data_IF_670463609283
#
_entry.id   IF_670463609283
#
_cell.length_a   1.000
_cell.length_b   1.000
_cell.length_c   1.000
_cell.angle_alpha   90.00
_cell.angle_beta   90.00
_cell.angle_gamma   90.00
#
_symmetry.space_group_name_H-M   'P 1'
#
loop_
_entity.id
_entity.type
_entity.pdbx_description
1 polymer ?
#
# COMPACT_ATOMS: atom_id res chain seq x y z
N UNK A 1 -0.82 44.70 55.54
CA UNK A 1 0.52 45.01 55.40
C UNK A 1 1.21 43.80 54.37
N UNK A 2 1.51 43.98 53.20
CA UNK A 2 0.82 45.38 52.27
C UNK A 2 1.23 44.39 50.77
N UNK A 3 0.16 44.21 50.17
CA UNK A 3 -0.07 44.83 49.11
C UNK A 3 1.25 44.90 48.27
N UNK A 4 1.70 44.49 47.25
CA UNK A 4 2.24 44.74 46.02
C UNK A 4 1.56 44.14 44.70
N UNK A 5 0.40 45.04 44.31
CA UNK A 5 0.18 43.76 42.49
C UNK A 5 0.74 44.53 41.22
N UNK A 6 1.48 44.44 40.79
CA UNK A 6 1.68 44.59 39.38
C UNK A 6 1.32 43.69 38.32
N UNK A 7 -0.12 43.65 37.75
CA UNK A 7 -0.18 43.25 36.60
C UNK A 7 0.43 43.99 35.51
N UNK A 8 0.82 43.07 34.05
CA UNK A 8 1.07 43.99 32.90
C UNK A 8 1.32 42.54 31.68
N UNK A 9 0.36 42.18 31.09
CA UNK A 9 0.59 41.78 29.95
C UNK A 9 0.35 40.23 29.21
N UNK A 10 0.00 39.40 28.35
CA UNK A 10 0.35 37.85 28.25
C UNK A 10 0.59 38.51 26.27
N UNK A 11 1.27 38.86 25.66
CA UNK A 11 1.83 38.78 24.13
C UNK A 11 3.67 38.66 23.78
N UNK A 12 3.74 37.55 23.75
CA UNK A 12 4.93 37.08 23.17
C UNK A 12 4.91 35.90 22.41
N UNK A 13 4.11 35.79 21.24
CA UNK A 13 4.89 35.04 20.47
C UNK A 13 5.21 34.78 20.06
N UNK A 14 6.22 33.64 19.92
CA UNK A 14 7.36 32.89 19.29
C UNK A 14 7.23 33.24 18.57
N UNK A 15 8.07 34.20 17.41
CA UNK A 15 7.99 34.23 15.97
C UNK A 15 8.87 33.08 15.62
N UNK A 16 8.37 32.01 14.87
CA UNK A 16 9.27 30.60 14.93
C UNK A 16 10.36 31.67 13.51
N UNK A 17 12.09 30.65 13.83
CA UNK A 17 12.89 30.93 13.64
C UNK A 17 12.76 31.07 11.91
N UNK A 18 13.03 32.03 10.59
CA UNK A 18 12.58 31.88 9.11
C UNK A 18 13.55 30.55 8.80
N UNK A 19 12.68 29.95 8.00
CA UNK A 19 12.71 28.98 7.20
C UNK A 19 14.53 29.22 6.27
N UNK A 20 15.13 28.58 6.38
CA UNK A 20 16.28 28.98 5.95
C UNK A 20 16.03 28.43 4.38
N UNK A 21 16.63 29.65 3.35
CA UNK A 21 16.41 30.68 2.33
C UNK A 21 16.98 29.33 1.38
N UNK A 22 15.88 29.00 0.28
CA UNK A 22 16.65 28.27 -0.84
C UNK A 22 17.87 28.45 -0.97
N UNK A 23 18.62 27.39 -1.45
CA UNK A 23 20.45 27.24 -1.76
C UNK A 23 20.04 27.78 -3.21
N UNK A 24 20.66 28.58 -3.82
CA UNK A 24 20.75 29.20 -4.83
C UNK A 24 21.33 28.29 -6.10
N UNK A 25 20.33 27.79 -7.30
CA UNK A 25 20.70 27.78 -8.38
C UNK A 25 21.25 26.20 -8.71
N UNK A 26 20.53 25.38 -8.97
CA UNK A 26 20.67 24.26 -9.84
C UNK A 26 20.53 24.47 -10.96
N UNK A 27 21.01 23.62 -11.73
CA UNK A 27 21.09 24.38 -13.46
C UNK A 27 20.04 23.65 -13.64
N UNK A 28 19.33 24.91 -14.98
CA UNK A 28 17.91 24.42 -15.53
C UNK A 28 17.21 23.18 -15.40
N UNK A 29 16.21 22.92 -14.40
CA UNK A 29 15.83 21.60 -14.79
C UNK A 29 14.61 22.16 -15.73
N UNK A 30 14.85 21.06 -17.04
CA UNK A 30 14.38 20.92 -18.09
C UNK A 30 12.46 20.32 -17.29
N UNK A 31 11.75 21.27 -17.82
CA UNK A 31 10.61 20.77 -16.76
C UNK A 31 10.43 19.52 -18.03
N UNK A 32 9.41 18.29 -17.77
CA UNK A 32 9.08 17.46 -18.45
C UNK A 32 7.71 17.70 -19.15
N UNK A 33 8.15 17.14 -20.75
CA UNK A 33 6.97 17.45 -21.34
C UNK A 33 5.80 16.37 -21.31
N UNK A 34 4.98 16.70 -20.08
CA UNK A 34 3.86 15.50 -19.30
C UNK A 34 3.12 15.20 -20.68
N UNK A 35 2.25 15.80 -21.56
CA UNK A 35 1.42 16.08 -22.60
C UNK A 35 1.98 14.90 -23.38
N UNK A 36 3.37 14.82 -23.51
CA UNK A 36 4.36 13.62 -24.47
C UNK A 36 4.51 12.81 -23.80
N UNK A 37 4.52 12.73 -22.43
CA UNK A 37 5.08 11.28 -21.43
C UNK A 37 3.39 10.78 -21.53
N UNK A 38 1.96 11.66 -21.08
CA UNK A 38 1.50 10.59 -21.32
C UNK A 38 0.90 9.37 -22.15
N UNK A 39 1.08 9.90 -23.52
CA UNK A 39 1.14 9.36 -24.82
C UNK A 39 2.11 7.67 -24.51
N UNK A 40 2.82 7.58 -23.77
CA UNK A 40 2.85 6.07 -22.81
C UNK A 40 2.18 5.32 -22.29
N UNK A 41 0.75 6.13 -21.54
CA UNK A 41 0.35 5.38 -20.63
C UNK A 41 -0.95 4.96 -21.61
N UNK A 42 -0.49 3.97 -22.22
CA UNK A 42 -1.44 3.53 -23.40
C UNK A 42 -2.52 2.60 -22.69
N UNK A 43 -3.04 2.41 -21.54
CA UNK A 43 -4.01 1.78 -20.93
C UNK A 43 -4.72 3.00 -19.71
N UNK A 44 -3.97 3.99 -19.53
CA UNK A 44 -4.63 5.13 -18.74
C UNK A 44 -4.62 4.92 -17.16
N UNK A 45 -3.78 4.11 -16.68
CA UNK A 45 -3.35 4.09 -15.26
C UNK A 45 -2.61 5.22 -14.46
N UNK A 46 -2.36 6.23 -15.03
CA UNK A 46 -2.25 7.74 -14.49
C UNK A 46 -3.90 7.89 -13.96
N UNK A 47 -4.58 7.89 -15.23
CA UNK A 47 -6.25 8.25 -15.13
C UNK A 47 -6.68 7.60 -14.41
N UNK A 48 -6.60 5.98 -13.71
CA UNK A 48 -6.91 4.93 -13.02
C UNK A 48 -6.33 5.13 -11.32
N UNK A 49 -4.72 5.95 -11.10
CA UNK A 49 -4.68 6.18 -10.36
C UNK A 49 -5.28 7.79 -10.11
N UNK A 50 -5.61 8.83 -9.99
CA UNK A 50 -6.62 9.93 -10.14
C UNK A 50 -7.65 9.49 -9.92
N UNK A 51 -8.62 8.88 -10.15
CA UNK A 51 -9.94 8.27 -9.97
C UNK A 51 -10.14 8.34 -8.77
N UNK A 52 -9.35 7.18 -8.03
CA UNK A 52 -9.22 6.30 -6.97
C UNK A 52 -9.86 6.80 -5.75
N UNK A 53 -10.30 8.19 -5.94
CA UNK A 53 -11.53 9.10 -4.99
C UNK A 53 -12.35 8.32 -5.34
N UNK A 54 -13.02 8.50 -6.60
CA UNK A 54 -14.57 7.62 -6.94
C UNK A 54 -14.40 6.82 -6.95
N UNK A 55 -13.56 6.07 -7.15
CA UNK A 55 -13.33 4.07 -6.98
C UNK A 55 -13.68 4.35 -5.27
N UNK A 56 -13.34 5.05 -4.86
CA UNK A 56 -13.84 4.68 -2.93
C UNK A 56 -15.40 5.02 -3.07
N UNK A 57 -15.57 5.67 -3.86
CA UNK A 57 -17.15 6.42 -3.41
C UNK A 57 -18.13 5.24 -4.06
N UNK A 58 -17.58 4.59 -5.44
CA UNK A 58 -18.47 3.65 -5.35
C UNK A 58 -18.33 2.01 -4.92
N UNK A 59 -16.90 2.16 -4.03
CA UNK A 59 -16.71 1.03 -3.24
C UNK A 59 -17.42 0.97 -1.88
N UNK A 60 -17.60 1.92 -1.42
CA UNK A 60 -18.45 2.49 -0.43
C UNK A 60 -19.92 2.23 -0.35
N UNK A 61 -20.32 2.42 -1.62
CA UNK A 61 -21.65 1.60 -1.73
C UNK A 61 -21.72 0.32 -1.82
N UNK A 62 -21.04 -0.28 -2.61
CA UNK A 62 -20.36 -1.88 -2.26
C UNK A 62 -20.18 -2.44 -1.08
N UNK A 63 -19.28 -1.80 -0.29
CA UNK A 63 -19.27 -2.29 1.08
C UNK A 63 -20.51 -2.18 2.38
N UNK A 64 -21.44 -0.97 2.13
CA UNK A 64 -22.82 -1.36 2.56
C UNK A 64 -23.61 -1.95 2.60
N UNK A 65 -23.67 -2.22 0.79
CA UNK A 65 -24.75 -3.10 0.42
C UNK A 65 -23.87 -4.62 0.83
N UNK A 66 -22.58 -5.09 1.11
CA UNK A 66 -22.16 -5.83 1.27
C UNK A 66 -22.17 -6.72 2.89
N UNK A 67 -21.98 -5.38 3.59
CA UNK A 67 -22.82 -5.55 5.20
C UNK A 67 -23.99 -6.28 5.37
N UNK A 68 -24.94 -5.95 4.27
CA UNK A 68 -25.97 -6.70 4.72
C UNK A 68 -26.05 -8.01 4.57
N UNK A 69 -24.72 -8.88 3.93
CA UNK A 69 -24.96 -10.36 3.36
C UNK A 69 -25.57 -11.15 4.42
N UNK A 70 -25.98 -11.87 4.08
CA UNK A 70 -26.44 -12.82 5.43
C UNK A 70 -25.14 -13.70 5.94
N UNK A 71 -25.16 -13.58 7.45
CA UNK A 71 -23.35 -14.15 7.99
C UNK A 71 -23.09 -15.80 7.76
N UNK A 72 -22.26 -16.38 6.86
CA UNK A 72 -21.93 -17.13 7.01
C UNK A 72 -21.78 -18.45 8.17
N UNK A 73 -21.53 -17.41 9.55
CA UNK A 73 -21.30 -18.00 10.36
C UNK A 73 -22.21 -17.40 11.42
N UNK A 74 -23.12 -18.91 12.75
CA UNK A 74 -23.83 -17.88 13.50
C UNK A 74 -23.03 -16.68 14.64
N UNK A 75 -22.10 -16.75 14.75
CA UNK A 75 -21.28 -16.27 15.62
C UNK A 75 -20.19 -15.09 15.41
N UNK A 76 -19.45 -14.35 15.91
CA UNK A 76 -18.23 -13.57 15.60
C UNK A 76 -16.86 -14.97 15.17
N UNK A 77 -16.15 -14.64 13.97
CA UNK A 77 -15.41 -15.87 13.93
C UNK A 77 -13.95 -15.73 15.03
N UNK A 78 -13.55 -16.48 14.94
CA UNK A 78 -12.69 -16.77 15.80
C UNK A 78 -11.06 -16.32 14.87
N UNK A 79 -11.29 -16.28 13.78
CA UNK A 79 -10.25 -15.31 13.08
C UNK A 79 -10.60 -15.21 11.71
N UNK A 80 -10.17 -13.92 10.82
CA UNK A 80 -10.10 -13.67 9.71
C UNK A 80 -9.13 -13.39 8.72
N UNK A 81 -9.18 -14.62 7.88
CA UNK A 81 -8.00 -14.58 7.00
C UNK A 81 -8.13 -14.21 5.64
N UNK A 82 -7.27 -13.00 5.10
CA UNK A 82 -7.80 -12.98 3.73
C UNK A 82 -6.42 -13.40 2.79
N UNK A 83 -7.32 -14.14 1.75
CA UNK A 83 -6.20 -15.17 0.83
C UNK A 83 -5.84 -14.19 -0.31
N UNK A 84 -5.33 -13.74 -1.22
CA UNK A 84 -5.19 -12.45 -2.28
C UNK A 84 -3.85 -13.13 -2.37
N UNK A 85 -3.48 -12.56 -3.53
CA UNK A 85 -1.71 -12.38 -4.16
C UNK A 85 -1.81 -10.66 -4.59
N UNK A 86 -0.94 -9.72 -4.71
CA UNK A 86 -0.41 -8.73 -5.33
C UNK A 86 -1.45 -7.49 -4.93
N UNK A 87 -2.39 -6.66 -5.93
CA UNK A 87 -3.52 -6.06 -5.47
C UNK A 87 -4.64 -5.98 -4.83
N UNK A 88 -4.73 -7.48 -4.74
CA UNK A 88 -5.93 -8.16 -4.08
C UNK A 88 -5.40 -8.33 -2.65
N UNK A 89 -4.03 -9.48 -2.41
CA UNK A 89 -4.05 -9.07 -0.94
C UNK A 89 -3.47 -8.06 -0.29
N UNK A 90 -3.24 -7.03 -0.63
CA UNK A 90 -2.96 -5.66 -0.30
C UNK A 90 -3.51 -4.77 0.34
N UNK A 91 -5.47 -5.05 -0.35
CA UNK A 91 -7.12 -4.64 0.44
C UNK A 91 -7.00 -5.45 1.78
N UNK A 92 -6.40 -6.73 1.77
CA UNK A 92 -5.99 -7.41 3.20
C UNK A 92 -5.13 -6.92 4.50
N UNK A 93 -4.14 -6.41 3.93
CA UNK A 93 -2.98 -5.77 4.73
C UNK A 93 -4.13 -4.42 4.86
N UNK A 94 -4.71 -3.54 4.54
CA UNK A 94 -5.14 -2.48 4.96
C UNK A 94 -6.16 -2.28 5.82
N UNK A 95 -6.92 -3.31 5.50
CA UNK A 95 -8.06 -4.20 6.91
C UNK A 95 -7.36 -4.31 7.59
N UNK A 96 -6.30 -5.11 7.85
CA UNK A 96 -5.67 -5.76 8.96
C UNK A 96 -4.76 -5.02 9.52
N UNK A 97 -4.33 -4.10 9.33
CA UNK A 97 -3.61 -2.38 9.86
C UNK A 97 -4.03 -1.48 10.58
N UNK A 98 -5.65 -1.24 9.18
CA UNK A 98 -6.63 -0.06 10.06
C UNK A 98 -7.46 -0.73 11.24
N UNK A 99 -8.23 -2.27 10.90
CA UNK A 99 -8.37 -2.89 12.37
C UNK A 99 -7.80 -3.33 13.51
N UNK A 100 -6.34 -2.54 13.05
CA UNK A 100 -5.36 -3.32 14.72
C UNK A 100 -5.68 -3.30 16.12
N UNK A 101 -5.86 -1.74 16.03
CA UNK A 101 -6.26 -1.49 17.65
C UNK A 101 -7.78 -1.71 17.96
N UNK A 102 -8.81 -1.96 16.76
CA UNK A 102 -10.26 -2.42 16.96
C UNK A 102 -10.78 -3.84 16.69
N UNK A 103 -9.94 -4.62 16.31
CA UNK A 103 -10.46 -6.01 15.95
C UNK A 103 -10.33 -7.08 17.54
N UNK A 104 -11.25 -7.35 17.30
CA UNK A 104 -11.50 -8.45 18.80
C UNK A 104 -10.59 -10.10 18.34
N UNK A 105 -10.43 -9.94 16.90
CA UNK A 105 -10.03 -11.07 16.42
C UNK A 105 -8.87 -11.23 15.61
N UNK A 106 -8.30 -11.58 15.34
CA UNK A 106 -6.97 -11.43 14.22
C UNK A 106 -7.40 -11.46 12.92
N UNK A 107 -6.94 -10.23 12.34
CA UNK A 107 -7.30 -9.87 10.95
C UNK A 107 -5.68 -10.52 9.63
N UNK A 108 -5.50 -11.68 9.21
CA UNK A 108 -4.27 -12.37 8.38
C UNK A 108 -4.26 -12.14 7.17
N UNK A 109 -3.41 -11.90 6.49
CA UNK A 109 -3.34 -11.91 5.01
C UNK A 109 -2.42 -13.42 4.49
N UNK A 110 -2.93 -14.13 3.88
CA UNK A 110 -2.62 -15.02 3.04
C UNK A 110 -2.06 -14.88 1.31
N UNK A 111 -0.94 -14.70 1.56
CA UNK A 111 0.08 -15.22 -0.20
C UNK A 111 0.07 -16.46 -0.60
N UNK A 112 0.04 -17.81 -0.32
CA UNK A 112 0.33 -18.73 -0.60
C UNK A 112 -0.52 -19.67 -1.11
N UNK A 113 -0.38 -20.82 -1.68
CA UNK A 113 -1.11 -22.13 -1.52
C UNK A 113 -2.18 -22.65 -0.36
N UNK A 114 -3.34 -23.62 -1.13
CA UNK A 114 -3.68 -23.78 0.24
C UNK A 114 -3.99 -22.72 1.33
N UNK A 115 -3.77 -23.69 2.51
CA UNK A 115 -4.16 -22.65 3.80
C UNK A 115 -3.78 -22.89 5.11
N UNK A 116 -3.31 -22.16 5.98
CA UNK A 116 -2.39 -22.16 7.07
C UNK A 116 -3.41 -23.26 8.10
N UNK A 117 -2.80 -24.16 8.47
CA UNK A 117 -2.87 -25.19 9.28
C UNK A 117 -4.40 -24.94 10.44
N UNK A 118 -4.40 -23.91 11.10
CA UNK A 118 -5.37 -23.72 12.21
C UNK A 118 -6.68 -23.09 11.46
N UNK A 119 -7.06 -22.43 10.16
CA UNK A 119 -8.27 -22.46 9.61
C UNK A 119 -8.68 -23.92 9.58
N UNK A 120 -10.18 -23.52 9.86
CA UNK A 120 -11.15 -24.60 9.96
C UNK A 120 -12.84 -24.11 10.52
N UNK A 121 -13.75 -24.58 10.66
CA UNK A 121 -15.03 -24.23 10.43
C UNK A 121 -14.96 -22.91 11.29
N UNK A 122 -14.79 -22.23 12.52
CA UNK A 122 -14.83 -21.18 13.22
C UNK A 122 -14.16 -19.91 12.80
N UNK A 123 -13.76 -20.20 11.99
CA UNK A 123 -12.47 -18.74 10.87
C UNK A 123 -13.64 -18.43 9.42
N UNK A 124 -13.38 -17.12 9.22
CA UNK A 124 -13.89 -16.30 8.04
C UNK A 124 -12.71 -16.10 7.43
N UNK A 125 -12.90 -16.49 5.80
CA UNK A 125 -11.80 -16.54 4.67
C UNK A 125 -12.71 -15.96 3.56
N UNK A 126 -11.87 -14.76 3.29
CA UNK A 126 -11.97 -13.80 2.11
C UNK A 126 -11.19 -14.54 0.81
N UNK A 127 -11.47 -14.91 0.23
CA UNK A 127 -10.82 -15.28 -0.83
C UNK A 127 -10.98 -13.73 -1.94
N UNK A 128 -9.74 -13.53 -2.24
CA UNK A 128 -9.51 -12.56 -2.93
C UNK A 128 -9.02 -12.30 -4.26
N UNK A 129 -10.07 -11.71 -5.44
CA UNK A 129 -9.15 -12.25 -6.77
C UNK A 129 -9.90 -11.03 -7.93
N UNK A 130 -9.05 -10.03 -8.02
CA UNK A 130 -9.70 -9.13 -9.27
C UNK A 130 -10.31 -9.80 -10.21
N UNK A 131 -9.30 -10.22 -10.42
CA UNK A 131 -9.64 -11.41 -12.29
C UNK A 131 -10.57 -13.06 -12.01
N UNK A 132 -10.65 -13.07 -10.62
CA UNK A 132 -11.27 -14.28 -10.08
C UNK A 132 -10.18 -16.01 -10.45
N UNK A 133 -9.33 -15.61 -11.18
CA UNK A 133 -8.37 -16.99 -11.32
C UNK A 133 -7.37 -16.80 -10.92
N UNK A 134 -7.15 -16.37 -9.72
CA UNK A 134 -5.43 -16.39 -9.40
C UNK A 134 -5.49 -17.67 -9.04
N UNK A 135 -4.27 -18.46 -9.16
CA UNK A 135 -4.14 -19.42 -8.90
C UNK A 135 -4.05 -20.07 -7.61
N UNK A 136 -3.26 -19.32 -6.46
CA UNK A 136 -2.99 -19.87 -5.53
C UNK A 136 -4.29 -19.26 -4.12
N UNK A 137 -5.28 -18.42 -4.83
CA UNK A 137 -6.39 -17.76 -4.50
C UNK A 137 -7.68 -18.86 -4.21
N UNK A 138 -7.31 -19.61 -5.50
CA UNK A 138 -8.39 -20.95 -5.97
C UNK A 138 -7.75 -22.12 -4.69
N UNK A 139 -6.77 -21.96 -5.29
CA UNK A 139 -6.39 -23.01 -4.06
C UNK A 139 -6.49 -23.17 -2.53
N UNK A 140 -6.67 -21.70 -2.01
CA UNK A 140 -7.14 -21.54 -0.55
C UNK A 140 -8.47 -21.41 -0.66
N UNK A 141 -9.30 -20.82 -1.44
CA UNK A 141 -10.92 -21.23 -1.49
C UNK A 141 -10.85 -22.65 -1.94
N UNK A 142 -10.31 -23.38 -2.60
CA UNK A 142 -11.09 -24.85 -2.52
C UNK A 142 -10.87 -25.82 -1.13
N UNK A 143 -9.72 -24.98 -0.42
CA UNK A 143 -9.11 -25.37 0.72
C UNK A 143 -9.99 -25.48 1.67
N UNK A 144 -10.62 -23.85 1.29
CA UNK A 144 -11.45 -23.69 3.15
C UNK A 144 -12.78 -24.11 2.83
N UNK A 145 -13.11 -23.78 1.17
CA UNK A 145 -14.34 -24.83 1.39
C UNK A 145 -14.17 -26.23 1.85
N UNK A 146 -13.30 -27.49 1.91
CA UNK A 146 -13.27 -28.89 2.04
C UNK A 146 -12.96 -29.05 3.52
N UNK A 147 -12.30 -28.03 4.23
CA UNK A 147 -12.55 -27.65 5.87
C UNK A 147 -14.05 -27.18 6.55
N UNK A 148 -14.58 -27.08 5.95
CA UNK A 148 -15.70 -26.52 6.66
C UNK A 148 -15.92 -25.13 6.79
N UNK A 149 -15.00 -24.34 6.49
CA UNK A 149 -14.47 -22.48 7.22
C UNK A 149 -15.95 -21.84 6.21
N UNK A 150 -15.95 -20.59 6.91
CA UNK A 150 -16.61 -20.20 6.21
C UNK A 150 -15.89 -18.97 4.86
N UNK A 151 -16.62 -18.87 3.77
CA UNK A 151 -16.06 -18.03 2.55
C UNK A 151 -16.71 -17.02 2.13
N UNK A 152 -15.74 -15.46 1.76
CA UNK A 152 -16.40 -15.01 1.17
C UNK A 152 -15.35 -15.01 -0.46
N UNK A 153 -16.22 -15.21 -0.95
CA UNK A 153 -15.25 -14.68 -2.43
C UNK A 153 -16.26 -13.23 -2.72
N UNK A 154 -14.65 -12.49 -3.17
CA UNK A 154 -14.64 -10.92 -4.02
C UNK A 154 -13.67 -11.45 -4.93
N UNK A 155 -14.46 -10.78 -6.06
CA UNK A 155 -13.50 -11.03 -7.81
C UNK A 155 -14.51 -10.08 -8.46
N UNK A 156 -14.11 -9.94 -9.47
CA UNK A 156 -15.31 -8.95 -10.69
C UNK A 156 -15.73 -9.95 -11.44
N UNK A 157 -15.41 -11.44 -11.55
CA UNK A 157 -15.67 -12.48 -12.35
C UNK A 157 -14.98 -13.40 -12.11
N UNK A 158 -15.27 -14.45 -13.53
CA UNK A 158 -14.04 -16.13 -13.35
C UNK A 158 -14.61 -16.71 -12.62
N UNK A 159 -13.18 -17.76 -12.66
CA UNK A 159 -13.99 -19.01 -11.55
C UNK A 159 -13.88 -19.33 -10.37
N UNK A 160 -13.43 -17.84 -10.09
CA UNK A 160 -13.48 -17.69 -8.08
C UNK A 160 -15.16 -17.37 -8.27
N UNK A 161 -15.96 -16.72 -8.89
CA UNK A 161 -17.56 -16.20 -8.46
C UNK A 161 -18.24 -17.58 -9.37
N UNK A 162 -17.57 -18.16 -10.00
CA UNK A 162 -19.01 -19.22 -10.52
C UNK A 162 -18.67 -20.32 -9.75
N UNK A 163 -17.27 -20.74 -9.18
CA UNK A 163 -17.18 -21.98 -7.94
C UNK A 163 -18.10 -21.71 -7.01
N UNK A 164 -17.84 -20.15 -6.36
CA UNK A 164 -18.05 -19.83 -4.98
C UNK A 164 -20.13 -19.77 -5.45
N UNK A 165 -20.75 -19.47 -6.31
CA UNK A 165 -22.02 -19.42 -6.73
C UNK A 165 -22.32 -21.20 -6.58
N UNK A 166 -21.67 -21.68 -7.27
CA UNK A 166 -22.40 -23.47 -7.08
C UNK A 166 -21.74 -24.09 -5.48
N UNK A 167 -20.82 -23.43 -4.93
CA UNK A 167 -20.97 -23.76 -3.54
C UNK A 167 -22.20 -23.45 -2.30
N UNK A 168 -22.54 -22.05 -2.73
CA UNK A 168 -23.45 -21.26 -1.97
C UNK A 168 -24.69 -22.29 -2.22
N UNK A 169 -25.35 -22.36 -3.64
CA UNK A 169 -26.35 -22.98 -3.80
C UNK A 169 -26.61 -24.38 -3.23
N UNK A 170 -24.96 -24.98 -3.21
CA UNK A 170 -24.82 -26.00 -2.18
C UNK A 170 -25.35 -26.32 -0.74
N UNK A 171 -25.25 -25.43 -0.40
CA UNK A 171 -25.99 -24.69 1.24
C UNK A 171 -24.64 -24.83 1.98
N UNK A 172 -23.42 -24.69 1.20
CA UNK A 172 -22.10 -24.46 1.78
C UNK A 172 -21.95 -22.93 2.15
N UNK A 173 -21.40 -22.32 3.98
CA UNK A 173 -21.21 -21.34 4.13
C UNK A 173 -20.50 -20.38 3.15
N UNK A 174 -20.49 -20.07 2.33
CA UNK A 174 -20.09 -19.41 1.26
C UNK A 174 -20.81 -17.94 0.62
N UNK A 175 -20.26 -16.99 0.54
CA UNK A 175 -21.28 -15.48 -0.03
C UNK A 175 -20.28 -15.19 -1.41
N UNK A 176 -20.77 -14.05 -1.82
CA UNK A 176 -19.96 -13.93 -3.13
C UNK A 176 -20.50 -12.26 -3.22
N UNK A 177 -19.31 -11.23 -3.16
CA UNK A 177 -19.15 -10.09 -3.52
C UNK A 177 -18.68 -10.20 -5.07
N UNK A 178 -19.45 -9.48 -6.14
CA UNK A 178 -18.92 -8.89 -7.37
C UNK A 178 -18.58 -7.65 -7.30
N UNK A 179 -17.47 -7.29 -8.25
CA UNK A 179 -16.92 -5.56 -8.27
C UNK A 179 -17.00 -5.28 -9.51
N UNK A 180 -16.49 -4.17 -9.62
CA UNK A 180 -16.96 -3.71 -11.13
C UNK A 180 -15.39 -4.53 -12.09
N UNK A 181 -14.94 -4.43 -12.99
CA UNK A 181 -14.29 -5.05 -13.69
C UNK A 181 -13.24 -3.85 -14.52
N UNK A 182 -12.52 -4.40 -14.86
CA UNK A 182 -11.93 -3.05 -16.28
C UNK A 182 -10.46 -2.23 -15.92
N UNK A 183 -10.55 -2.99 -14.53
CA UNK A 183 -8.98 -2.12 -14.16
C UNK A 183 -7.77 -2.95 -14.67
N UNK A 184 -6.68 -2.60 -14.25
CA UNK A 184 -5.52 -3.46 -13.80
C UNK A 184 -5.90 -3.70 -12.36
N UNK A 185 -5.67 -4.82 -11.71
CA UNK A 185 -5.90 -5.65 -10.52
C UNK A 185 -4.89 -4.88 -9.54
N UNK A 186 -3.73 -4.00 -9.44
CA UNK A 186 -3.24 -2.78 -8.61
C UNK A 186 -4.14 -1.59 -8.71
N UNK A 187 -4.57 -0.78 -9.45
CA UNK A 187 -5.14 0.32 -9.56
C UNK A 187 -7.10 -0.27 -8.95
N UNK A 188 -7.30 -1.27 -8.39
CA UNK A 188 -8.63 -1.97 -7.74
C UNK A 188 -8.68 -2.13 -6.12
N UNK A 189 -7.77 -1.61 -5.97
CA UNK A 189 -7.72 -1.13 -4.17
C UNK A 189 -9.26 -1.23 -4.12
N UNK A 190 -10.14 0.20 -4.32
CA UNK A 190 -10.91 0.14 -3.25
C UNK A 190 -11.73 -0.59 -3.37
N UNK A 191 -12.27 -1.44 -4.51
CA UNK A 191 -13.28 -2.29 -4.59
C UNK A 191 -12.64 -3.92 -4.32
N UNK A 192 -11.37 -3.87 -4.18
CA UNK A 192 -10.94 -5.08 -3.14
C UNK A 192 -11.10 -4.98 -1.70
N UNK A 193 -10.37 -3.88 -1.23
CA UNK A 193 -10.52 -3.33 0.02
C UNK A 193 -12.19 -3.56 0.82
N UNK A 194 -12.83 -1.88 0.49
CA UNK A 194 -14.15 -1.73 1.17
C UNK A 194 -14.68 -2.85 1.25
N UNK A 195 -15.00 -3.90 0.29
CA UNK A 195 -16.31 -5.26 0.94
C UNK A 195 -16.04 -6.17 1.95
N UNK A 196 -13.90 -6.16 1.77
CA UNK A 196 -13.36 -6.94 3.17
C UNK A 196 -13.89 -6.37 4.54
N UNK A 197 -13.21 -4.85 4.31
CA UNK A 197 -13.53 -4.08 5.76
C UNK A 197 -14.99 -4.29 6.05
N UNK A 198 -15.89 -3.81 5.61
CA UNK A 198 -17.51 -3.98 5.85
C UNK A 198 -18.05 -4.94 6.01
N UNK A 199 -17.39 -5.98 5.52
CA UNK A 199 -18.07 -7.46 6.34
C UNK A 199 -17.23 -8.08 7.39
N UNK A 200 -15.57 -7.67 7.33
CA UNK A 200 -15.05 -7.74 8.37
C UNK A 200 -15.84 -7.16 9.63
N UNK A 201 -16.00 -5.85 9.82
CA UNK A 201 -16.28 -5.09 11.06
C UNK A 201 -17.71 -5.32 11.20
N UNK A 202 -18.87 -5.81 10.61
CA UNK A 202 -20.00 -6.33 10.92
C UNK A 202 -20.52 -7.21 11.56
N UNK A 203 -19.25 -8.24 10.87
CA UNK A 203 -19.41 -10.05 11.41
C UNK A 203 -18.13 -10.13 12.17
N UNK A 204 -17.55 -9.07 12.95
CA UNK A 204 -16.97 -9.10 14.55
C UNK A 204 -17.23 -7.99 15.48
N UNK A 205 -18.12 -7.28 14.83
CA UNK A 205 -18.88 -6.31 15.77
C UNK A 205 -17.67 -5.21 16.33
N UNK A 206 -16.86 -4.49 15.12
CA UNK A 206 -16.10 -3.15 15.63
C UNK A 206 -17.41 -2.33 14.89
N UNK A 207 -18.14 -2.49 14.21
CA UNK A 207 -19.41 -1.42 13.72
C UNK A 207 -18.78 -0.97 12.14
N UNK A 208 -19.62 0.10 11.97
CA UNK A 208 -19.93 1.02 11.00
C UNK A 208 -18.62 1.53 10.70
N UNK A 209 -17.59 1.29 9.54
CA UNK A 209 -16.73 2.39 9.34
C UNK A 209 -16.80 3.10 8.65
N UNK A 210 -18.13 3.65 7.62
CA UNK A 210 -18.61 4.75 6.99
C UNK A 210 -17.92 6.03 6.92
N UNK A 211 -17.82 6.64 8.33
CA UNK A 211 -17.41 7.74 8.60
C UNK A 211 -15.77 7.80 8.34
N UNK A 212 -14.77 6.86 8.86
CA UNK A 212 -13.64 6.59 8.15
C UNK A 212 -13.44 6.67 6.85
N UNK A 213 -13.87 6.26 6.42
CA UNK A 213 -14.40 5.58 4.39
C UNK A 213 -14.69 7.50 4.07
N UNK A 214 -15.59 8.22 4.16
CA UNK A 214 -15.95 9.34 4.08
C UNK A 214 -14.74 10.16 3.97
N UNK A 215 -14.38 10.24 5.67
CA UNK A 215 -13.17 11.48 5.42
C UNK A 215 -11.83 11.01 4.60
N UNK A 216 -11.61 9.47 4.25
CA UNK A 216 -10.53 9.77 3.60
C UNK A 216 -10.42 9.71 2.02
N UNK A 217 -12.17 9.68 1.30
CA UNK A 217 -12.46 9.92 0.42
C UNK A 217 -12.39 11.98 0.03
N UNK A 218 -12.75 12.70 1.22
CA UNK A 218 -12.57 14.14 1.52
C UNK A 218 -10.54 14.12 1.32
N UNK A 219 -10.31 13.55 1.76
CA UNK A 219 -8.66 13.78 2.20
C UNK A 219 -8.17 13.85 0.90
N UNK A 220 -8.39 12.55 0.15
CA UNK A 220 -8.28 12.51 -1.11
C UNK A 220 -8.39 13.18 -2.55
N UNK A 221 -9.47 13.37 -2.12
CA UNK A 221 -9.81 14.28 -3.11
C UNK A 221 -9.52 15.57 -3.32
N UNK A 222 -8.91 16.13 -2.02
CA UNK A 222 -7.84 17.34 -2.09
C UNK A 222 -6.71 17.24 -2.69
N UNK A 223 -6.19 16.10 -1.52
CA UNK A 223 -4.96 15.54 -2.27
C UNK A 223 -4.54 15.21 -4.33
N UNK A 224 -5.45 14.80 -4.61
CA UNK A 224 -5.74 14.50 -6.07
C UNK A 224 -5.73 16.15 -6.53
N UNK A 225 -6.07 17.33 -6.54
CA UNK A 225 -5.78 18.48 -6.76
C UNK A 225 -4.46 18.70 -7.28
N UNK A 226 -3.08 18.29 -5.91
CA UNK A 226 -1.91 19.06 -5.88
C UNK A 226 -1.14 17.73 -6.96
N UNK A 227 -1.56 16.70 -7.07
CA UNK A 227 -0.94 15.45 -7.03
C UNK A 227 -1.28 15.05 -9.21
N UNK A 228 -2.54 15.60 -9.32
CA UNK A 228 -2.96 15.65 -10.96
C UNK A 228 -1.96 15.73 -11.91
N UNK A 229 -1.93 15.67 -13.03
CA UNK A 229 -0.58 16.41 -13.73
C UNK A 229 -1.19 17.49 -14.58
N UNK A 230 -2.04 18.17 -14.65
CA UNK A 230 -2.59 19.63 -14.74
C UNK A 230 -2.04 20.83 -14.14
N UNK A 231 -1.12 20.98 -13.33
CA UNK A 231 -0.24 21.92 -12.61
C UNK A 231 1.18 21.85 -12.72
N UNK A 232 2.11 23.36 -12.57
CA UNK A 232 3.43 23.25 -12.23
C UNK A 232 3.62 22.04 -11.59
N UNK A 233 5.30 21.58 -11.99
CA UNK A 233 5.63 19.88 -11.33
C UNK A 233 5.26 20.12 -9.47
N UNK A 234 4.54 19.11 -9.63
CA UNK A 234 3.83 18.90 -8.28
C UNK A 234 4.31 17.80 -7.06
N UNK A 235 4.52 17.79 -6.29
CA UNK A 235 5.75 17.13 -5.07
C UNK A 235 5.38 15.41 -5.67
N UNK A 236 4.81 14.91 -5.72
CA UNK A 236 5.06 13.76 -6.44
C UNK A 236 5.75 13.38 -8.00
N UNK A 237 6.07 14.84 -8.80
CA UNK A 237 6.65 14.68 -9.58
C UNK A 237 8.28 14.42 -9.25
N UNK A 238 8.17 16.15 -8.33
CA UNK A 238 9.58 16.07 -7.91
C UNK A 238 10.25 15.01 -7.24
N UNK A 239 9.24 13.75 -6.31
CA UNK A 239 10.09 12.63 -5.99
C UNK A 239 10.03 11.63 -6.81
N UNK A 240 9.39 11.49 -7.82
CA UNK A 240 9.92 10.54 -8.96
C UNK A 240 11.08 10.74 -9.21
N UNK A 241 11.69 11.76 -9.55
CA UNK A 241 12.72 12.64 -10.31
C UNK A 241 13.88 12.03 -9.47
N UNK A 242 13.46 12.10 -8.17
CA UNK A 242 14.94 11.64 -7.17
C UNK A 242 15.03 10.36 -6.80
N UNK A 243 14.07 9.27 -7.80
CA UNK A 243 13.66 7.94 -7.05
C UNK A 243 14.58 7.13 -8.46
N UNK A 244 14.77 7.98 -9.75
CA UNK A 244 15.55 7.38 -10.98
C UNK A 244 16.36 6.50 -10.91
N UNK A 245 17.78 7.38 -10.31
CA UNK A 245 18.71 7.18 -10.44
C UNK A 245 19.30 6.26 -9.36
N UNK A 246 18.72 6.02 -8.39
CA UNK A 246 19.11 5.88 -6.61
C UNK A 246 18.46 4.27 -6.42
N UNK A 247 19.36 3.95 -5.20
CA UNK A 247 18.77 2.76 -4.86
C UNK A 247 17.30 3.52 -3.39
N UNK A 248 16.30 2.75 -3.94
CA UNK A 248 15.15 3.24 -3.35
C UNK A 248 15.08 2.35 -2.00
N UNK A 249 14.87 3.16 -0.73
CA UNK A 249 14.28 2.44 0.63
C UNK A 249 13.31 3.20 1.24
N UNK A 250 11.96 2.29 1.71
CA UNK A 250 10.62 2.91 1.98
C UNK A 250 10.00 2.26 3.33
N UNK A 251 10.55 3.55 4.27
CA UNK A 251 10.72 2.52 5.64
C UNK A 251 8.73 3.23 6.14
N UNK A 252 8.32 2.52 6.84
CA UNK A 252 7.37 3.01 8.09
C UNK A 252 7.14 2.43 9.24
N UNK A 253 6.07 2.95 9.86
CA UNK A 253 6.06 2.69 11.34
C UNK A 253 4.77 1.48 12.05
N UNK A 254 4.97 0.75 12.43
CA UNK A 254 3.58 -0.29 12.84
C UNK A 254 3.27 -0.51 11.96
N UNK A 255 1.99 -1.18 11.83
CA UNK A 255 1.66 -1.98 10.74
C UNK A 255 0.71 -0.82 9.55
N UNK A 256 0.20 -0.17 10.25
CA UNK A 256 -0.09 1.00 9.07
C UNK A 256 1.36 1.67 8.16
N UNK A 257 2.01 2.09 8.84
CA UNK A 257 3.29 2.72 7.67
C UNK A 257 4.00 1.45 7.48
N UNK A 258 4.26 0.27 7.70
CA UNK A 258 4.35 -0.97 6.75
C UNK A 258 3.49 -1.35 5.91
N UNK A 259 2.35 -1.25 5.82
CA UNK A 259 1.73 -1.88 4.76
C UNK A 259 1.64 -0.53 4.02
N UNK A 260 1.67 0.78 4.05
CA UNK A 260 2.06 1.97 3.45
C UNK A 260 3.44 1.89 2.15
N UNK A 261 4.23 1.19 3.07
CA UNK A 261 5.58 0.94 2.67
C UNK A 261 5.42 -0.25 1.60
N UNK A 262 5.00 -1.21 1.77
CA UNK A 262 4.89 -2.67 0.79
C UNK A 262 4.37 -2.62 -0.13
N UNK A 263 3.33 -1.85 0.15
CA UNK A 263 1.98 -0.80 -1.29
C UNK A 263 3.54 0.10 -2.38
N UNK A 264 4.03 0.70 -2.01
CA UNK A 264 5.26 1.60 -2.40
C UNK A 264 5.93 0.74 -3.32
N UNK A 265 6.70 -0.43 -2.92
CA UNK A 265 7.47 -0.89 -3.15
C UNK A 265 6.53 -1.34 -4.64
N UNK A 266 5.63 -2.25 -4.26
CA UNK A 266 4.48 -3.01 -5.15
C UNK A 266 4.62 -1.89 -6.46
N UNK A 267 4.32 -0.74 -6.15
CA UNK A 267 3.80 0.15 -7.18
C UNK A 267 5.03 0.61 -7.94
N UNK A 268 6.40 0.79 -7.27
CA UNK A 268 7.63 1.06 -7.56
C UNK A 268 7.83 -0.07 -8.90
N UNK A 269 8.12 -1.25 -8.62
CA UNK A 269 8.61 -2.42 -8.96
C UNK A 269 7.27 -2.72 -10.12
N UNK A 270 5.82 -2.32 -10.38
CA UNK A 270 5.22 -2.87 -11.26
C UNK A 270 4.66 -1.71 -12.33
N UNK A 271 5.18 -0.55 -11.58
CA UNK A 271 4.58 0.72 -12.67
C UNK A 271 5.68 1.24 -13.48
N UNK A 272 6.90 1.36 -12.64
CA UNK A 272 8.28 2.36 -12.84
C UNK A 272 9.16 1.26 -13.24
N UNK A 273 9.10 -0.40 -12.76
CA UNK A 273 10.51 -1.01 -13.13
C UNK A 273 11.16 -1.00 -12.42
N UNK A 274 11.18 0.00 -11.03
CA UNK A 274 12.52 -0.10 -10.16
C UNK A 274 12.10 -0.81 -9.02
N UNK A 275 13.78 -1.53 -9.21
CA UNK A 275 13.43 -2.54 -7.57
C UNK A 275 13.59 -1.67 -6.42
N UNK A 276 12.54 -1.84 -5.49
CA UNK A 276 12.53 -0.60 -4.48
C UNK A 276 12.51 -1.59 -3.04
N UNK A 277 12.87 -1.49 -2.62
CA UNK A 277 13.10 -2.50 -1.00
C UNK A 277 12.32 -1.56 0.18
N UNK A 278 11.09 -2.22 1.00
CA UNK A 278 10.67 -1.81 1.97
C UNK A 278 11.12 -2.09 3.35
N UNK A 279 11.18 -1.39 4.29
CA UNK A 279 11.18 -1.99 5.98
C UNK A 279 10.39 -1.28 6.69
N UNK A 280 10.04 -2.05 8.39
CA UNK A 280 9.50 -1.35 9.17
C UNK A 280 10.09 -0.57 10.67
N UNK A 281 9.65 0.15 11.12
CA UNK A 281 9.85 0.37 12.02
C UNK A 281 9.03 -0.25 13.48
N UNK A 282 9.96 -0.77 14.53
CA UNK A 282 11.12 -0.62 14.91
C UNK A 282 12.71 -1.43 14.95
N UNK A 283 11.68 -2.67 13.70
CA UNK A 283 12.35 -3.16 13.89
C UNK A 283 13.73 -3.46 12.64
N UNK A 284 13.22 -2.37 11.69
CA UNK A 284 14.68 -1.59 10.82
C UNK A 284 15.88 -1.77 11.73
N UNK A 285 16.01 -0.81 13.01
CA UNK A 285 16.34 0.16 14.09
C UNK A 285 17.47 -1.38 14.48
N UNK A 286 16.93 -2.67 14.49
CA UNK A 286 17.63 -3.44 15.22
C UNK A 286 18.88 -4.68 14.59
N UNK A 287 18.59 -4.45 13.12
CA UNK A 287 18.87 -5.43 12.28
C UNK A 287 19.98 -3.93 11.07
N UNK A 288 18.54 -3.05 10.09
CA UNK A 288 19.08 -2.72 8.76
C UNK A 288 20.13 -1.54 9.48
N UNK A 289 19.71 -0.99 10.52
CA UNK A 289 20.62 -0.13 10.50
C UNK A 289 21.75 -0.48 10.73
N UNK A 290 22.51 -1.55 11.03
CA UNK A 290 24.00 -1.72 10.74
C UNK A 290 24.62 -1.85 9.38
N UNK A 291 23.11 -2.35 7.94
CA UNK A 291 23.59 -2.43 6.96
C UNK A 291 24.12 -0.90 6.33
N UNK A 292 23.39 -0.08 6.99
CA UNK A 292 23.97 1.45 6.60
C UNK A 292 25.19 1.84 6.70
N UNK A 293 26.16 0.80 7.76
CA UNK A 293 27.00 1.47 8.24
C UNK A 293 28.41 1.25 7.51
N UNK A 294 27.83 0.13 6.15
CA UNK A 294 28.65 -0.21 4.93
C UNK A 294 28.89 0.60 4.20
N UNK A 295 27.45 1.44 3.95
CA UNK A 295 27.57 2.40 2.60
C UNK A 295 28.36 3.67 2.82
N UNK A 296 29.47 3.57 1.70
CA UNK A 296 30.03 4.65 1.97
C UNK A 296 29.69 6.19 2.18
N UNK A 297 30.42 7.01 3.24
CA UNK A 297 29.75 8.59 3.32
C UNK A 297 30.71 9.66 2.20
N UNK A 298 29.57 10.39 1.69
CA UNK A 298 29.95 11.53 0.55
C UNK A 298 31.06 12.21 1.15
N UNK A 299 31.45 12.06 -0.44
CA UNK A 299 33.17 12.32 -0.67
C UNK A 299 34.06 10.97 0.12
N UNK A 300 33.50 10.33 0.47
CA UNK A 300 35.18 9.36 0.78
C UNK A 300 35.52 8.56 -0.63
N UNK A 301 34.98 8.91 -1.91
CA UNK A 301 35.71 8.74 -3.07
C UNK A 301 37.21 8.79 -2.94
N UNK A 302 37.79 7.93 -1.86
CA UNK A 302 39.35 7.87 -1.87
C UNK A 302 40.07 7.00 -1.44
N UNK A 303 40.12 5.58 -1.72
CA UNK A 303 40.81 4.29 -1.06
C UNK A 303 40.40 2.99 -2.24
N UNK A 304 41.26 3.16 -3.34
CA UNK A 304 41.72 2.03 -4.08
C UNK A 304 41.20 0.49 -3.89
N UNK A 305 40.46 0.29 -4.75
CA UNK A 305 40.37 -1.00 -5.58
C UNK A 305 39.73 -1.05 -7.06
N UNK A 306 40.54 -1.31 -7.44
CA UNK A 306 40.60 -1.28 -8.87
C UNK A 306 39.01 -1.88 -9.65
N UNK A 307 38.24 -0.14 -10.15
CA UNK A 307 37.20 -0.77 -11.38
C UNK A 307 36.56 1.11 -11.34
N UNK A 308 38.11 1.86 -12.30
CA UNK A 308 37.54 2.56 -13.05
C UNK A 308 36.72 2.70 -13.76
N UNK A 309 35.19 2.63 -13.62
CA UNK A 309 34.11 3.21 -14.68
C UNK A 309 32.88 4.64 -14.57
N UNK A 310 33.04 5.10 -14.89
CA UNK A 310 31.80 5.93 -15.19
C UNK A 310 30.56 5.18 -14.96
N UNK A 311 30.55 5.34 -13.48
CA UNK A 311 29.40 4.84 -12.97
C UNK A 311 29.54 4.46 -11.06
N UNK A 312 29.80 5.67 -10.74
CA UNK A 312 29.63 5.02 -8.70
C UNK A 312 28.51 4.92 -8.78
N UNK A 313 27.78 3.94 -7.88
CA UNK A 313 26.37 4.06 -7.24
C UNK A 313 25.80 5.02 -6.37
N UNK A 314 24.62 5.65 -7.25
CA UNK A 314 24.40 6.86 -6.44
C UNK A 314 23.66 6.52 -5.61
N UNK A 315 23.71 7.95 -4.50
CA UNK A 315 23.55 7.75 -3.24
C UNK A 315 22.18 7.04 -3.06
N UNK A 316 21.93 6.32 -2.07
CA UNK A 316 20.83 5.66 -2.14
C UNK A 316 19.15 6.52 -1.93
N UNK A 317 18.46 6.63 -1.54
CA UNK A 317 17.17 7.56 -1.09
C UNK A 317 16.59 6.43 -0.53
N UNK A 318 16.04 7.14 1.00
CA UNK A 318 14.86 6.83 1.61
C UNK A 318 14.14 7.36 2.30
N UNK A 319 12.54 6.67 1.81
CA UNK A 319 11.41 7.73 1.78
C UNK A 319 10.72 7.06 2.84
N UNK A 320 10.48 7.78 4.09
CA UNK A 320 10.08 7.56 5.20
C UNK A 320 8.92 8.16 5.31
N UNK A 321 7.65 7.20 5.33
CA UNK A 321 6.43 7.37 5.59
C UNK A 321 6.12 7.59 6.94
N UNK A 322 5.48 8.37 7.39
CA UNK A 322 5.44 9.04 8.81
C UNK A 322 3.27 8.80 8.79
N UNK A 323 2.92 8.65 10.11
CA UNK A 323 1.60 8.63 9.91
C UNK A 323 1.21 8.99 11.18
N UNK A 324 -0.05 9.66 11.59
CA UNK A 324 -0.81 10.55 12.82
C UNK A 324 -0.13 9.83 13.46
N UNK A 325 -0.81 8.31 14.00
CA UNK A 325 -1.23 7.42 14.64
C UNK A 325 0.33 6.33 15.11
N UNK A 326 1.09 6.56 14.68
CA UNK A 326 2.63 6.38 14.48
C UNK A 326 2.54 6.45 16.38
N UNK A 327 3.12 5.52 16.86
CA UNK A 327 3.76 5.49 18.39
C UNK A 327 5.04 6.35 18.56
N UNK A 328 4.55 7.30 19.16
CA UNK A 328 5.88 8.32 19.57
C UNK A 328 7.36 7.83 19.64
N UNK A 329 7.46 6.72 20.12
CA UNK A 329 8.88 6.26 20.36
C UNK A 329 9.09 6.03 18.73
N UNK A 330 8.75 5.66 17.98
CA UNK A 330 8.84 5.52 16.49
C UNK A 330 9.23 6.66 15.77
N UNK A 331 8.30 7.31 16.16
CA UNK A 331 8.51 8.93 15.57
C UNK A 331 10.31 9.87 15.90
N UNK A 332 10.53 9.19 17.46
CA UNK A 332 12.13 9.80 17.47
C UNK A 332 13.00 8.40 17.01
N UNK A 333 12.38 6.96 16.67
CA UNK A 333 13.47 6.55 16.28
C UNK A 333 13.60 6.40 14.96
N UNK A 334 12.82 7.34 14.00
CA UNK A 334 12.80 7.79 12.72
C UNK A 334 13.47 8.85 12.45
N UNK A 335 13.89 10.12 13.48
CA UNK A 335 14.68 10.84 13.29
C UNK A 335 15.61 10.60 13.52
N UNK A 336 15.83 9.85 14.73
CA UNK A 336 17.74 9.31 15.07
C UNK A 336 18.03 8.83 13.56
N UNK A 337 17.41 7.95 12.96
CA UNK A 337 17.85 7.08 11.54
C UNK A 337 18.05 7.87 10.61
N UNK A 338 17.37 9.11 10.78
CA UNK A 338 17.87 9.98 9.71
C UNK A 338 19.12 10.73 10.00
N UNK A 339 19.42 11.14 11.06
CA UNK A 339 20.62 11.80 11.49
C UNK A 339 21.76 10.35 11.48
N UNK A 340 21.79 9.07 12.02
CA UNK A 340 22.59 8.08 11.70
C UNK A 340 23.12 7.27 10.29
N UNK A 341 21.70 7.80 9.73
CA UNK A 341 22.19 7.50 7.77
C UNK A 341 22.63 8.81 7.24
N UNK A 342 22.83 10.21 7.49
CA UNK A 342 23.13 11.09 7.60
C UNK A 342 23.96 11.09 6.62
N UNK A 343 24.61 11.70 5.42
CA UNK A 343 25.82 11.56 4.19
C UNK A 343 26.20 10.43 4.02
N UNK A 344 25.32 9.52 3.85
CA UNK A 344 25.20 8.06 3.48
C UNK A 344 24.12 7.59 2.30
N UNK A 345 22.73 8.27 2.85
CA UNK A 345 21.79 8.11 2.18
C UNK A 345 20.89 9.59 2.13
N UNK A 346 20.13 9.86 0.92
CA UNK A 346 19.26 10.93 0.99
C UNK A 346 18.31 10.81 1.72
N UNK A 347 17.23 11.39 2.17
CA UNK A 347 15.98 11.04 3.09
C UNK A 347 14.98 12.30 2.72
N UNK A 348 13.88 11.40 2.32
CA UNK A 348 12.55 12.51 2.41
C UNK A 348 11.73 11.56 3.48
N UNK A 349 10.70 12.94 4.20
CA UNK A 349 9.90 11.79 5.01
C UNK A 349 8.70 12.43 3.96
N UNK A 350 7.69 11.73 3.93
CA UNK A 350 6.30 12.06 3.45
C UNK A 350 5.09 11.30 4.74
N UNK A 351 4.55 12.65 4.41
CA UNK A 351 3.25 12.79 6.24
C UNK A 351 1.82 11.85 5.48
N UNK A 352 1.52 11.24 5.93
CA UNK A 352 0.19 11.00 5.91
C UNK A 352 -0.88 12.12 6.60
N UNK A 353 -2.05 11.99 6.08
CA UNK A 353 -3.38 13.22 6.04
C UNK A 353 -4.47 12.76 6.49
N UNK A 354 -5.51 13.43 7.23
CA UNK A 354 -6.54 12.84 7.77
C UNK A 354 -6.38 12.62 9.33
N UNK A 355 -7.69 12.34 9.90
CA UNK A 355 -7.61 12.02 11.20
C UNK A 355 -7.94 10.48 11.61
N UNK A 356 -8.30 9.61 10.96
CA UNK A 356 -8.70 8.19 10.99
C UNK A 356 -7.59 7.37 10.32
N UNK A 357 -7.39 6.61 10.86
CA UNK A 357 -6.30 5.35 10.31
C UNK A 357 -6.62 5.23 9.04
N UNK A 358 -7.27 4.98 8.63
CA UNK A 358 -7.78 4.42 6.74
C UNK A 358 -7.36 6.15 6.14
N UNK A 359 -7.90 6.72 6.59
CA UNK A 359 -7.52 8.37 5.69
C UNK A 359 -6.20 8.75 5.44
N UNK A 360 -5.41 8.43 6.97
CA UNK A 360 -3.73 8.60 6.95
C UNK A 360 -2.98 7.19 6.08
N UNK A 361 -3.63 5.84 6.09
CA UNK A 361 -3.02 4.95 5.21
C UNK A 361 -3.05 5.52 3.65
N UNK A 362 -4.44 5.47 3.17
CA UNK A 362 -4.66 5.87 1.93
C UNK A 362 -4.36 7.01 1.37
N UNK A 363 -3.86 8.05 1.98
CA UNK A 363 -3.51 9.16 1.38
C UNK A 363 -1.53 9.12 1.14
N UNK A 364 -1.04 8.31 2.45
CA UNK A 364 0.16 7.57 2.11
C UNK A 364 0.56 7.01 0.75
N UNK A 365 -0.84 6.19 0.66
CA UNK A 365 -0.23 5.05 -0.47
C UNK A 365 -1.04 5.81 -1.78
N UNK A 366 -2.14 6.94 -1.77
CA UNK A 366 -2.06 7.42 -3.06
C UNK A 366 -1.05 8.25 -3.78
N UNK A 367 -0.07 9.04 -2.54
CA UNK A 367 0.51 9.50 -3.05
C UNK A 367 1.63 8.54 -3.48
N UNK A 368 2.47 7.95 -2.91
CA UNK A 368 2.77 6.68 -3.70
C UNK A 368 2.41 6.30 -4.98
N UNK A 369 1.33 5.77 -5.10
CA UNK A 369 0.74 5.67 -6.31
C UNK A 369 1.13 6.16 -7.77
N UNK A 370 0.74 7.85 -7.46
CA UNK A 370 1.28 9.17 -8.40
C UNK A 370 2.93 9.09 -8.67
N UNK A 371 3.36 8.79 -7.49
CA UNK A 371 4.86 8.55 -7.41
C UNK A 371 5.49 7.33 -8.52
N UNK A 372 4.69 6.32 -7.99
CA UNK A 372 5.11 5.27 -9.06
C UNK A 372 4.48 5.58 -11.20
N UNK A 373 3.26 5.75 -10.78
CA UNK A 373 3.27 6.64 -12.39
C UNK A 373 3.77 7.00 -13.06
N UNK A 374 4.50 8.34 -12.55
CA UNK A 374 5.28 9.50 -12.47
C UNK A 374 6.93 8.71 -12.84
N UNK A 375 7.54 8.09 -11.87
CA UNK A 375 8.41 7.58 -12.29
C UNK A 375 8.50 6.35 -13.45
N UNK A 376 7.45 5.96 -13.53
CA UNK A 376 7.19 5.19 -14.90
C UNK A 376 7.31 5.74 -16.49
N UNK A 377 6.68 7.28 -16.40
CA UNK A 377 6.48 8.07 -17.55
C UNK A 377 7.61 8.63 -17.68
N UNK A 378 8.74 8.95 -16.61
CA UNK A 378 9.61 9.90 -16.74
C UNK A 378 11.01 8.87 -17.48
N UNK A 379 11.05 7.75 -16.97
CA UNK A 379 11.42 6.42 -17.66
C UNK A 379 11.65 6.00 -18.88
N UNK A 380 10.29 6.63 -19.96
CA UNK A 380 10.01 6.71 -20.90
C UNK A 380 8.97 5.04 -21.23
N UNK A 381 8.70 4.47 -20.11
CA UNK A 381 7.96 3.52 -19.37
C UNK A 381 6.24 3.67 -19.84
N UNK A 382 6.08 1.92 -20.09
CA UNK A 382 3.92 2.32 -20.41
C UNK A 382 4.21 1.47 -18.51
N UNK A 383 3.07 2.21 -17.74
CA UNK A 383 3.05 1.81 -16.22
C UNK A 383 2.39 0.88 -16.10
N UNK A 384 1.16 0.43 -17.46
CA UNK A 384 0.46 -0.42 -17.68
C UNK A 384 1.09 -1.74 -17.74
N UNK A 385 2.42 -1.77 -18.79
CA UNK A 385 2.65 -3.22 -19.22
C UNK A 385 3.71 -3.63 -17.86
N UNK A 386 2.87 -5.22 -18.04
CA UNK A 386 3.38 -6.11 -17.33
C UNK A 386 3.94 -7.74 -17.60
N UNK A 387 5.01 -7.40 -18.57
CA UNK A 387 5.51 -8.84 -19.56
C UNK A 387 6.20 -9.92 -18.91
N UNK A 388 7.26 -9.60 -17.78
CA UNK A 388 7.50 -10.72 -16.82
C UNK A 388 6.44 -11.50 -16.20
N UNK A 389 5.20 -10.76 -15.23
CA UNK A 389 4.06 -11.69 -14.82
C UNK A 389 3.65 -12.56 -16.05
N UNK A 390 3.29 -11.62 -17.17
CA UNK A 390 2.37 -12.39 -18.15
C UNK A 390 2.93 -13.77 -18.68
N UNK A 391 4.89 -13.46 -18.67
CA UNK A 391 5.50 -14.59 -19.17
C UNK A 391 5.59 -15.81 -18.17
N UNK A 392 5.50 -15.35 -16.97
CA UNK A 392 5.33 -16.61 -15.51
C UNK A 392 4.33 -17.34 -15.59
N UNK A 393 3.24 -16.36 -15.90
CA UNK A 393 2.08 -16.91 -15.93
C UNK A 393 1.65 -18.18 -17.02
N UNK A 394 2.07 -17.76 -18.35
CA UNK A 394 1.99 -18.23 -19.54
C UNK A 394 2.77 -19.83 -19.30
N UNK A 395 4.36 -19.73 -18.71
CA UNK A 395 5.13 -21.03 -18.20
C UNK A 395 4.37 -21.83 -17.09
N UNK A 396 3.81 -21.36 -16.15
CA UNK A 396 3.27 -22.06 -15.24
C UNK A 396 1.96 -23.04 -15.79
N UNK A 397 1.03 -21.81 -16.72
CA UNK A 397 0.02 -22.71 -17.25
C UNK A 397 0.56 -24.03 -18.22
N UNK A 398 1.58 -23.92 -18.75
CA UNK A 398 1.87 -25.08 -19.80
C UNK A 398 2.61 -26.28 -19.14
N UNK A 399 2.53 -26.11 -17.47
CA UNK A 399 3.40 -27.53 -17.04
C UNK A 399 2.05 -28.40 -16.84
N UNK A 400 2.62 -29.80 -17.08
CA UNK A 400 1.05 -30.87 -16.86
C UNK A 400 0.67 -30.24 -15.56
N UNK A 401 -0.82 -30.86 -15.45
CA UNK A 401 -1.35 -30.41 -14.07
C UNK A 401 -0.88 -31.73 -13.36
N UNK A 402 0.11 -31.84 -12.38
CA UNK A 402 0.23 -32.82 -11.39
C UNK A 402 1.65 -33.69 -10.62
N UNK A 403 2.73 -32.34 -11.60
CA UNK A 403 3.91 -32.00 -10.80
C UNK A 403 4.29 -31.69 -9.23
N UNK A 404 3.04 -31.38 -8.73
CA UNK A 404 2.76 -30.78 -7.41
C UNK A 404 2.04 -31.90 -6.20
N UNK A 405 2.87 -32.83 -6.08
CA UNK A 405 3.26 -33.45 -4.81
C UNK A 405 1.27 -33.79 -3.97
N UNK A 406 1.03 -35.35 -4.45
CA UNK A 406 0.99 -35.87 -3.26
C UNK A 406 2.14 -36.10 -2.03
N UNK A 407 1.51 -35.75 -0.90
CA UNK A 407 2.88 -35.56 0.15
C UNK A 407 1.62 -36.55 1.10
N UNK A 408 2.01 -37.53 1.39
CA UNK A 408 1.49 -38.32 2.47
C UNK A 408 1.12 -37.90 4.09
#
# INVERSE_FOLDING_TARGET
MDSNQRASNPSRQEEGAPAPAPAAGAPGAVVPDWAALRELDRQGMLGAVAAFPHQLEEALRLGREAGNLPRPLAGTPRAVLVAGLGGSAIGGDFVAAVLEPEAPVPVVVHRDYGLPGWVGTGDLVFAVSYSGATEETLSAFEEALARGAAVVAVASGGPLLERAAAAEAAGRPVRQVRVPGGLAPRAALGYLMLPVLYLTCAWTGVGDPSAQVEEAIAVLRRQARELEPGGPEGPAHRLARQLLERPVFIYGAGRLGQAAAYRWQCQLNENAKLLAHYHGFPELNHNEIMGWEGVPLDGAAGGTGSGGRDGAPQRPLVVCLQAGPDHPRNRTRMAITAELVDGRAGWVTVAGHGRSRLAQLLSLSYFGDFVSVYAALLRGLDPSAIASIQRLKERLAALPVGAGGTAG
#
